data_IF_047803353923
#
_entry.id   IF_047803353923
#
_cell.length_a   1.000
_cell.length_b   1.000
_cell.length_c   1.000
_cell.angle_alpha   90.00
_cell.angle_beta   90.00
_cell.angle_gamma   90.00
#
_symmetry.space_group_name_H-M   'P 1'
#
loop_
_entity.id
_entity.type
_entity.pdbx_description
1 polymer ?
#
# COMPACT_ATOMS: atom_id res chain seq x y z
N UNK A 1 38.83 17.57 -10.93
CA UNK A 1 37.75 17.38 -10.05
C UNK A 1 36.60 16.94 -10.86
N UNK A 2 36.13 15.36 -10.78
CA UNK A 2 34.99 14.76 -11.02
C UNK A 2 33.76 15.38 -10.62
N UNK A 3 32.69 16.07 -11.09
CA UNK A 3 32.24 16.21 -11.45
C UNK A 3 30.81 14.98 -10.86
N UNK A 4 31.08 14.62 -9.64
CA UNK A 4 29.81 13.60 -9.38
C UNK A 4 28.44 13.85 -9.72
N UNK A 5 27.85 13.62 -10.70
CA UNK A 5 26.50 13.93 -11.22
C UNK A 5 25.60 13.10 -10.48
N UNK A 6 25.27 13.01 -9.21
CA UNK A 6 24.29 12.94 -8.53
C UNK A 6 22.94 12.79 -9.39
N UNK A 7 21.97 11.19 -9.39
CA UNK A 7 21.13 11.15 -10.51
C UNK A 7 20.12 11.40 -9.52
N UNK A 8 19.09 11.59 -10.13
CA UNK A 8 17.37 11.93 -9.52
C UNK A 8 17.14 11.04 -8.13
N UNK A 9 17.45 9.72 -8.59
CA UNK A 9 17.08 8.99 -7.36
C UNK A 9 18.47 8.94 -6.03
N UNK A 10 19.50 9.48 -6.50
CA UNK A 10 20.08 9.67 -4.88
C UNK A 10 19.79 10.74 -4.39
N UNK A 11 18.69 12.11 -4.69
CA UNK A 11 18.69 13.06 -4.14
C UNK A 11 17.57 12.46 -3.25
N UNK A 12 16.78 11.62 -4.17
CA UNK A 12 15.62 11.08 -3.45
C UNK A 12 15.73 10.17 -1.75
N UNK A 13 17.00 9.27 -2.23
CA UNK A 13 17.53 8.60 -1.05
C UNK A 13 18.00 9.17 -0.15
N UNK A 14 18.72 10.63 -0.56
CA UNK A 14 19.51 11.31 0.77
C UNK A 14 18.15 12.00 1.62
N UNK A 15 17.01 12.43 0.73
CA UNK A 15 15.87 12.93 1.50
C UNK A 15 15.40 12.16 2.37
N UNK A 16 15.33 10.78 2.18
CA UNK A 16 14.22 9.57 2.89
C UNK A 16 15.25 9.70 4.22
N UNK A 17 16.38 9.13 4.07
CA UNK A 17 17.69 9.03 4.87
C UNK A 17 17.98 10.51 6.04
N UNK A 18 18.08 11.58 4.97
CA UNK A 18 18.15 12.62 6.12
C UNK A 18 16.57 12.74 7.00
N UNK A 19 15.39 12.59 6.18
CA UNK A 19 14.32 12.63 7.47
C UNK A 19 14.41 11.35 8.24
N UNK A 20 14.49 10.47 8.27
CA UNK A 20 15.09 9.26 9.38
C UNK A 20 15.54 9.51 10.45
N UNK A 21 16.98 9.94 9.97
CA UNK A 21 17.90 10.69 10.93
C UNK A 21 18.10 11.56 11.36
N UNK A 22 18.03 12.94 10.82
CA UNK A 22 17.82 14.43 11.28
C UNK A 22 16.33 14.87 11.19
N UNK A 23 15.25 14.49 11.16
CA UNK A 23 13.92 14.66 11.05
C UNK A 23 13.54 15.61 9.61
N UNK A 24 12.36 15.65 9.64
CA UNK A 24 11.67 15.97 8.49
C UNK A 24 11.75 17.58 7.89
N UNK A 25 12.52 18.58 9.04
CA UNK A 25 12.58 19.74 8.59
C UNK A 25 13.97 20.13 8.11
N UNK A 26 14.93 19.00 8.49
CA UNK A 26 16.40 18.81 7.96
C UNK A 26 16.27 18.33 5.97
N UNK A 27 15.44 17.24 6.30
CA UNK A 27 15.27 17.22 4.51
C UNK A 27 14.84 17.85 3.80
N UNK A 28 13.99 18.87 4.43
CA UNK A 28 13.44 19.90 3.50
C UNK A 28 14.29 21.12 3.33
N UNK A 29 15.06 21.49 4.36
CA UNK A 29 16.23 22.18 4.06
C UNK A 29 17.01 21.63 2.97
N UNK A 30 17.33 20.30 3.21
CA UNK A 30 18.05 20.07 2.17
C UNK A 30 17.51 20.00 0.62
N UNK A 31 15.91 19.53 0.41
CA UNK A 31 15.62 19.70 -0.77
C UNK A 31 15.83 21.17 -1.20
N UNK A 32 15.44 22.22 -0.66
CA UNK A 32 15.28 23.25 -1.17
C UNK A 32 16.90 24.06 -1.70
N UNK A 33 17.80 23.68 -0.65
CA UNK A 33 18.98 24.05 -1.56
C UNK A 33 19.39 23.05 -2.80
N UNK A 34 18.96 21.61 -3.44
CA UNK A 34 18.95 21.12 -4.56
C UNK A 34 18.88 22.36 -5.38
N UNK A 35 19.70 22.03 -6.52
CA UNK A 35 19.88 22.82 -7.78
C UNK A 35 18.01 22.60 -8.45
N UNK A 36 17.82 24.00 -9.06
CA UNK A 36 16.31 23.87 -9.52
C UNK A 36 16.28 22.67 -10.97
N UNK A 37 17.40 22.31 -11.53
CA UNK A 37 17.43 20.85 -12.40
C UNK A 37 17.37 19.59 -11.90
N UNK A 38 17.70 19.23 -10.48
CA UNK A 38 17.74 18.17 -9.89
C UNK A 38 16.37 18.75 -9.20
N UNK A 39 15.49 19.05 -8.55
CA UNK A 39 14.12 19.49 -8.40
C UNK A 39 13.17 18.37 -9.26
N UNK A 40 13.17 17.08 -9.89
CA UNK A 40 12.02 16.62 -10.41
C UNK A 40 11.15 15.52 -9.80
N UNK A 41 10.74 15.04 -9.99
CA UNK A 41 9.62 14.12 -9.63
C UNK A 41 10.13 13.30 -8.30
N UNK A 42 11.71 12.77 -8.61
CA UNK A 42 11.78 11.67 -7.61
C UNK A 42 12.13 12.69 -6.55
N UNK A 43 12.79 13.28 -5.93
CA UNK A 43 12.91 14.45 -5.07
C UNK A 43 11.77 14.97 -4.25
N UNK A 44 10.86 15.72 -5.08
CA UNK A 44 9.42 16.10 -5.06
C UNK A 44 8.90 15.26 -4.27
N UNK A 45 8.67 14.07 -4.48
CA UNK A 45 8.02 12.54 -4.54
C UNK A 45 8.45 12.17 -3.03
N UNK A 46 9.83 11.77 -2.94
CA UNK A 46 10.78 11.70 -1.59
C UNK A 46 9.96 12.41 -0.57
N UNK A 47 10.27 13.82 -0.61
CA UNK A 47 10.01 15.17 -0.04
C UNK A 47 8.38 14.99 0.71
N UNK A 48 7.66 15.01 -0.46
CA UNK A 48 6.29 14.23 -0.10
C UNK A 48 5.75 13.54 0.54
N UNK A 49 6.43 12.17 0.55
CA UNK A 49 6.68 10.72 1.03
C UNK A 49 6.35 11.25 2.54
N UNK A 50 7.96 12.27 3.01
CA UNK A 50 8.34 12.30 4.22
C UNK A 50 6.87 13.03 4.95
N UNK A 51 6.60 14.15 4.21
CA UNK A 51 5.06 14.73 5.37
C UNK A 51 4.10 13.82 5.22
N UNK A 52 3.89 13.18 4.47
CA UNK A 52 2.48 12.07 4.61
C UNK A 52 2.85 10.88 5.86
N UNK A 53 4.54 10.83 5.87
CA UNK A 53 4.73 9.60 7.00
C UNK A 53 4.96 10.24 8.39
N UNK A 54 5.06 11.56 8.44
CA UNK A 54 4.65 12.84 9.41
C UNK A 54 3.81 13.19 9.99
N UNK A 55 2.71 12.73 8.96
CA UNK A 55 1.51 13.35 9.07
C UNK A 55 1.52 14.85 9.14
N UNK A 56 2.33 15.83 8.74
CA UNK A 56 2.70 16.73 7.93
C UNK A 56 0.89 17.51 7.09
N UNK A 57 -0.34 17.31 7.70
CA UNK A 57 -0.90 17.67 6.55
C UNK A 57 -0.89 18.78 5.51
N UNK A 58 -1.00 19.88 6.21
CA UNK A 58 -0.83 21.44 5.55
C UNK A 58 0.20 21.55 4.44
N UNK A 59 1.69 20.81 4.76
CA UNK A 59 2.84 20.57 3.95
C UNK A 59 2.61 19.77 2.92
N UNK A 60 2.40 18.27 3.39
CA UNK A 60 1.71 17.58 2.46
C UNK A 60 0.75 17.83 1.42
N UNK A 61 -0.45 18.34 1.46
CA UNK A 61 -1.32 19.14 0.88
C UNK A 61 -0.90 20.27 -0.01
N UNK A 62 -0.03 21.39 0.31
CA UNK A 62 0.77 21.94 -0.35
C UNK A 62 1.15 21.33 -1.44
N UNK A 63 2.19 20.52 -1.17
CA UNK A 63 3.41 20.05 -1.78
C UNK A 63 2.59 18.71 -3.17
N UNK A 64 1.80 18.50 -2.52
CA UNK A 64 0.79 17.77 -3.56
C UNK A 64 0.22 18.23 -4.59
N UNK A 65 -0.28 19.31 -4.15
CA UNK A 65 -0.79 20.54 -5.16
C UNK A 65 0.32 20.77 -5.98
N UNK A 66 1.56 21.30 -5.40
CA UNK A 66 2.69 21.83 -6.55
C UNK A 66 2.88 20.51 -7.14
N UNK A 67 2.99 19.21 -6.82
CA UNK A 67 3.74 18.30 -7.85
C UNK A 67 2.39 17.60 -8.76
N UNK A 68 0.86 18.32 -8.97
CA UNK A 68 0.18 18.16 -9.58
C UNK A 68 0.63 19.19 -10.60
N UNK A 69 0.49 20.53 -9.98
CA UNK A 69 0.99 21.65 -10.97
C UNK A 69 2.13 21.28 -12.34
N UNK A 70 3.24 20.72 -11.86
CA UNK A 70 3.98 19.94 -12.24
C UNK A 70 4.43 18.87 -12.97
N UNK A 71 3.00 18.12 -13.28
CA UNK A 71 2.94 17.36 -13.48
C UNK A 71 4.10 15.59 -13.82
N UNK A 72 3.81 16.02 -12.14
CA UNK A 72 4.70 14.78 -11.44
C UNK A 72 3.84 13.68 -10.53
N UNK A 73 2.49 13.68 -11.23
CA UNK A 73 1.90 12.81 -10.34
C UNK A 73 2.24 11.43 -10.74
N UNK A 74 2.05 10.48 -9.25
CA UNK A 74 2.38 9.07 -9.47
C UNK A 74 1.33 8.01 -8.68
N UNK A 75 1.00 6.90 -9.39
CA UNK A 75 0.61 5.56 -8.35
C UNK A 75 1.03 5.96 -6.91
N UNK A 76 2.46 6.13 -6.74
CA UNK A 76 3.17 6.22 -5.41
C UNK A 76 2.53 7.51 -4.50
N UNK A 77 2.66 8.77 -5.31
CA UNK A 77 1.96 9.79 -4.66
C UNK A 77 0.58 10.16 -4.56
N UNK A 78 -0.49 9.31 -4.79
CA UNK A 78 -1.45 9.13 -4.64
C UNK A 78 -1.30 8.05 -3.16
N UNK A 79 -0.74 7.01 -3.73
CA UNK A 79 -1.04 5.94 -2.62
C UNK A 79 -1.09 6.52 -1.12
N UNK A 80 0.63 7.52 -1.16
CA UNK A 80 0.68 8.55 -0.44
C UNK A 80 -0.39 9.07 0.44
N UNK A 81 -0.58 9.90 -0.06
CA UNK A 81 -2.22 10.96 0.18
C UNK A 81 -3.47 10.32 0.87
N UNK A 82 -3.96 8.97 0.08
CA UNK A 82 -4.53 8.19 0.85
C UNK A 82 -4.22 7.67 1.87
N UNK A 83 -3.10 7.25 1.94
CA UNK A 83 -2.31 6.77 3.40
C UNK A 83 -2.57 7.87 4.33
N UNK A 84 -2.25 9.14 4.26
CA UNK A 84 -2.50 10.04 5.07
C UNK A 84 -3.14 10.10 5.66
N UNK A 85 -4.66 10.49 4.79
CA UNK A 85 -6.09 10.44 4.97
C UNK A 85 -6.06 9.48 5.59
N UNK A 86 -6.22 8.25 5.98
CA UNK A 86 -6.92 6.82 6.49
C UNK A 86 -6.10 7.60 7.69
N UNK A 87 -4.84 7.82 8.00
CA UNK A 87 -3.54 8.22 9.40
C UNK A 87 -4.19 9.24 9.57
N UNK A 88 -4.97 10.23 9.14
CA UNK A 88 -5.92 11.33 9.85
C UNK A 88 -7.46 11.07 10.31
N UNK A 89 -7.59 9.56 10.00
CA UNK A 89 -9.21 9.60 10.39
C UNK A 89 -10.17 10.11 9.42
N UNK A 90 -9.84 10.54 7.84
CA UNK A 90 -10.52 11.23 7.11
C UNK A 90 -10.68 9.70 5.59
N UNK A 91 -11.25 8.29 5.94
CA UNK A 91 -11.47 7.45 4.85
C UNK A 91 -11.96 7.85 3.90
N UNK A 92 -13.15 8.91 3.89
CA UNK A 92 -14.21 8.77 2.90
C UNK A 92 -13.71 9.93 2.16
N UNK A 93 -12.69 10.41 2.17
CA UNK A 93 -11.51 11.14 1.14
C UNK A 93 -10.88 10.09 0.13
N UNK A 94 -10.97 9.04 0.01
CA UNK A 94 -9.86 8.15 -0.15
C UNK A 94 -10.90 7.57 -1.44
N UNK A 95 -12.32 7.54 -1.81
CA UNK A 95 -12.74 7.41 -3.32
C UNK A 95 -12.39 8.07 -3.91
N UNK A 96 -12.75 9.80 -3.94
CA UNK A 96 -12.08 10.48 -4.53
C UNK A 96 -10.97 10.58 -5.39
N UNK A 97 -9.76 10.10 -4.76
CA UNK A 97 -8.77 10.20 -5.44
C UNK A 97 -8.75 9.23 -5.81
N UNK A 98 -8.96 8.21 -6.05
CA UNK A 98 -9.11 6.69 -7.22
C UNK A 98 -10.11 7.20 -8.26
N UNK A 99 -10.95 7.94 -7.95
CA UNK A 99 -11.51 8.44 -9.21
C UNK A 99 -11.09 9.46 -10.20
N UNK A 100 -10.28 10.33 -9.21
CA UNK A 100 -9.08 11.22 -10.01
C UNK A 100 -7.71 10.50 -10.44
N UNK A 101 -7.49 9.36 -9.85
CA UNK A 101 -6.40 8.66 -10.59
C UNK A 101 -6.88 8.04 -11.87
N UNK A 102 -8.10 7.74 -11.88
CA UNK A 102 -8.85 7.00 -13.42
C UNK A 102 -9.32 7.76 -14.32
N UNK A 103 -9.57 8.87 -13.94
CA UNK A 103 -9.63 10.33 -14.70
C UNK A 103 -8.57 11.33 -15.64
N UNK A 104 -7.25 10.72 -14.88
CA UNK A 104 -5.81 11.13 -15.26
C UNK A 104 -5.45 9.63 -15.70
N UNK A 105 -5.94 8.79 -16.45
CA UNK A 105 -5.17 7.55 -16.55
C UNK A 105 -4.22 6.98 -15.82
N UNK A 106 -4.32 7.06 -14.31
CA UNK A 106 -2.95 6.40 -13.47
C UNK A 106 -3.73 5.69 -13.00
N UNK A 107 -2.59 4.33 -13.07
CA UNK A 107 -2.72 3.20 -12.91
C UNK A 107 -2.95 2.38 -11.65
N UNK A 108 -4.20 2.09 -11.20
CA UNK A 108 -4.35 0.98 -10.17
C UNK A 108 -3.52 0.28 -9.49
N UNK A 109 -2.64 0.36 -8.64
CA UNK A 109 -1.52 -0.91 -8.09
C UNK A 109 -2.35 -1.26 -7.24
N UNK A 110 -1.65 -2.49 -6.75
CA UNK A 110 -2.34 -3.46 -5.84
C UNK A 110 -2.02 -3.04 -4.45
N UNK A 111 -1.20 -1.92 -4.18
CA UNK A 111 -1.34 -0.62 -2.48
C UNK A 111 -2.56 0.17 -2.84
N UNK A 112 -2.89 0.44 -3.96
CA UNK A 112 -3.62 0.89 -4.38
C UNK A 112 -5.53 1.07 -3.82
N UNK A 113 -5.05 -0.49 -4.61
CA UNK A 113 -6.36 -1.11 -4.27
C UNK A 113 -6.60 -1.49 -2.95
N UNK A 114 -6.02 -2.01 -2.13
CA UNK A 114 -5.72 -2.03 -0.80
C UNK A 114 -6.54 -1.29 0.14
N UNK A 115 -5.80 -0.26 -0.19
CA UNK A 115 -6.12 0.98 0.72
C UNK A 115 -7.46 1.53 0.48
N UNK A 116 -8.04 1.53 -0.49
CA UNK A 116 -9.46 1.58 -1.02
C UNK A 116 -10.03 1.00 -0.44
N UNK A 117 -9.91 -0.75 -0.63
CA UNK A 117 -11.02 -1.40 0.82
C UNK A 117 -11.01 -0.84 1.72
N UNK A 118 -8.91 -0.66 2.79
CA UNK A 118 -9.25 -0.55 4.08
C UNK A 118 -10.43 0.70 4.45
N UNK A 119 -10.11 1.97 3.32
CA UNK A 119 -11.02 3.05 3.74
C UNK A 119 -12.78 2.71 3.83
N UNK A 120 -13.28 1.86 3.04
CA UNK A 120 -14.39 1.61 3.16
C UNK A 120 -13.82 0.61 4.42
N UNK A 121 -13.74 -0.32 4.88
CA UNK A 121 -13.97 -1.07 6.29
C UNK A 121 -13.53 -0.02 6.93
N UNK A 122 -13.09 0.74 6.81
CA UNK A 122 -12.75 1.74 8.48
C UNK A 122 -13.80 2.44 8.75
N UNK A 123 -15.09 2.58 7.75
CA UNK A 123 -16.29 3.22 7.89
C UNK A 123 -17.71 1.94 8.04
N UNK A 124 -17.45 0.59 8.08
CA UNK A 124 -17.74 -0.41 8.32
C UNK A 124 -18.70 -0.74 7.10
N UNK A 125 -18.58 -0.38 5.92
CA UNK A 125 -19.15 -0.53 4.88
C UNK A 125 -18.70 -1.69 3.67
N UNK A 126 -18.82 -3.02 4.61
CA UNK A 126 -18.55 -3.67 4.09
C UNK A 126 -18.91 -4.39 2.75
N UNK A 127 -20.18 -3.48 2.28
CA UNK A 127 -21.00 -4.04 0.72
C UNK A 127 -19.89 -3.00 -0.31
N UNK A 128 -19.61 -1.68 0.30
CA UNK A 128 -18.53 -1.20 -0.46
C UNK A 128 -17.38 -1.56 -1.15
N UNK A 129 -16.46 -2.44 0.26
CA UNK A 129 -15.12 -3.46 -0.37
C UNK A 129 -15.67 -4.80 -0.79
N UNK A 130 -17.01 -5.45 -1.30
CA UNK A 130 -16.83 -6.02 -1.93
C UNK A 130 -17.43 -6.02 -3.32
N UNK A 131 -17.57 -4.49 -3.04
CA UNK A 131 -18.12 -3.64 -4.81
C UNK A 131 -16.21 -3.53 -5.52
N UNK A 132 -15.67 -3.14 -4.71
CA UNK A 132 -14.22 -2.84 -4.99
C UNK A 132 -13.37 -4.20 -5.55
N UNK A 133 -13.63 -5.02 -4.29
CA UNK A 133 -12.85 -6.02 -4.93
C UNK A 133 -13.43 -6.88 -5.91
N UNK A 134 -15.12 -6.88 -6.57
CA UNK A 134 -15.21 -6.64 -7.85
C UNK A 134 -14.89 -6.25 -9.01
N UNK A 135 -14.57 -4.95 -8.81
CA UNK A 135 -14.13 -4.13 -9.73
C UNK A 135 -12.86 -4.65 -10.44
N UNK A 136 -11.53 -4.77 -9.01
CA UNK A 136 -10.70 -4.57 -9.13
C UNK A 136 -10.69 -5.93 -9.97
N UNK A 137 -11.03 -7.61 -9.63
CA UNK A 137 -11.07 -8.62 -10.08
C UNK A 137 -11.72 -9.05 -11.69
N UNK A 138 -12.58 -7.92 -11.91
CA UNK A 138 -13.05 -7.25 -13.24
C UNK A 138 -11.84 -7.20 -14.40
N UNK A 139 -11.59 -5.84 -13.93
CA UNK A 139 -10.10 -4.91 -14.94
C UNK A 139 -9.26 -5.72 -15.28
N UNK A 140 -9.11 -6.79 -14.08
CA UNK A 140 -7.35 -7.35 -14.08
C UNK A 140 -7.52 -8.16 -13.34
N UNK A 141 -7.85 -9.52 -13.84
CA UNK A 141 -7.57 -10.78 -13.02
C UNK A 141 -6.01 -10.73 -12.40
N UNK A 142 -5.41 -10.50 -13.34
CA UNK A 142 -4.00 -10.68 -12.86
C UNK A 142 -3.16 -9.93 -11.46
N UNK A 143 -4.10 -8.93 -11.08
CA UNK A 143 -3.64 -8.27 -10.35
C UNK A 143 -4.45 -8.79 -9.23
N UNK A 144 -5.55 -9.42 -9.02
CA UNK A 144 -5.52 -10.59 -7.66
C UNK A 144 -4.79 -11.57 -7.19
N UNK A 145 -4.49 -11.26 -6.56
CA UNK A 145 -3.06 -12.20 -5.63
C UNK A 145 -3.26 -12.33 -4.14
N UNK A 146 -2.55 -13.45 -3.11
CA UNK A 146 -3.12 -13.85 -2.11
C UNK A 146 -2.69 -12.71 -1.36
N UNK A 147 -2.22 -11.54 -1.63
CA UNK A 147 -2.23 -10.20 -0.75
C UNK A 147 -3.82 -9.51 -0.69
N UNK A 148 -4.53 -9.36 -1.85
CA UNK A 148 -5.54 -9.11 -2.14
C UNK A 148 -6.59 -10.36 -1.14
N UNK A 149 -6.60 -10.93 -1.37
CA UNK A 149 -6.93 -12.19 -0.19
C UNK A 149 -7.11 -12.34 0.60
N UNK A 150 -5.88 -11.81 1.27
CA UNK A 150 -5.54 -11.92 2.94
C UNK A 150 -5.91 -10.30 3.21
N UNK A 151 -6.04 -9.38 2.57
CA UNK A 151 -6.49 -8.00 3.20
C UNK A 151 -7.98 -7.97 2.98
N UNK A 152 -8.66 -8.74 2.44
CA UNK A 152 -10.09 -9.04 2.04
C UNK A 152 -10.30 -9.99 3.34
N UNK A 153 -9.96 -11.15 3.76
CA UNK A 153 -10.02 -12.06 4.92
C UNK A 153 -9.51 -11.19 6.21
N UNK A 154 -8.78 -10.14 6.20
CA UNK A 154 -8.09 -9.24 7.27
C UNK A 154 -9.46 -8.71 7.81
N UNK A 155 -10.30 -7.82 6.71
CA UNK A 155 -11.23 -7.06 6.46
C UNK A 155 -12.23 -7.68 7.63
N UNK A 156 -12.86 -8.56 6.90
CA UNK A 156 -13.97 -9.58 7.40
C UNK A 156 -14.15 -10.66 8.75
N UNK A 157 -12.29 -10.50 9.01
CA UNK A 157 -11.74 -11.12 10.50
C UNK A 157 -12.47 -10.00 10.98
N UNK A 158 -11.71 -8.71 11.08
CA UNK A 158 -12.17 -7.35 11.88
C UNK A 158 -13.56 -7.47 12.46
N UNK A 159 -14.58 -7.58 11.17
CA UNK A 159 -15.90 -7.50 11.21
C UNK A 159 -16.57 -8.45 11.70
N UNK A 160 -16.02 -9.51 12.05
CA UNK A 160 -16.29 -10.71 12.60
C UNK A 160 -17.21 -11.48 11.50
N UNK A 161 -17.04 -11.61 10.05
CA UNK A 161 -18.00 -12.02 9.32
C UNK A 161 -16.84 -13.71 8.95
N UNK A 162 -16.56 -14.28 10.10
CA UNK A 162 -15.53 -15.70 9.98
C UNK A 162 -15.98 -16.67 8.98
N UNK A 163 -17.32 -16.95 8.41
CA UNK A 163 -17.56 -17.62 7.05
C UNK A 163 -17.12 -16.90 6.11
N UNK A 164 -16.75 -15.55 5.67
CA UNK A 164 -16.67 -14.88 4.38
C UNK A 164 -14.78 -14.96 4.55
N UNK A 165 -14.66 -14.70 5.50
CA UNK A 165 -12.89 -14.89 6.44
C UNK A 165 -12.54 -16.19 5.99
N UNK A 166 -13.07 -17.36 6.70
CA UNK A 166 -12.37 -18.71 5.85
C UNK A 166 -12.34 -19.25 4.52
N UNK A 167 -13.84 -18.37 3.83
CA UNK A 167 -14.21 -18.45 2.26
C UNK A 167 -12.78 -17.84 1.80
N UNK A 168 -12.60 -17.18 2.01
CA UNK A 168 -11.30 -16.07 1.12
C UNK A 168 -9.85 -16.87 1.62
N UNK A 169 -9.96 -17.11 2.64
CA UNK A 169 -8.59 -17.82 3.33
C UNK A 169 -8.26 -18.90 2.33
N UNK A 170 -9.33 -19.94 1.93
CA UNK A 170 -8.73 -21.33 1.03
C UNK A 170 -8.72 -20.69 -0.46
N UNK A 171 -9.02 -19.01 -0.84
CA UNK A 171 -9.00 -18.98 -2.38
C UNK A 171 -7.15 -18.54 -2.15
N UNK A 172 -7.17 -17.53 -0.88
CA UNK A 172 -5.67 -17.25 -0.49
C UNK A 172 -4.72 -18.60 -0.71
N UNK A 173 -4.99 -19.72 0.16
CA UNK A 173 -4.06 -21.17 -0.13
C UNK A 173 -4.33 -21.52 -1.42
N UNK A 174 -5.11 -21.39 -2.40
CA UNK A 174 -5.34 -21.97 -4.10
C UNK A 174 -4.21 -21.08 -4.44
N UNK A 175 -4.27 -19.57 -4.47
CA UNK A 175 -3.27 -18.51 -4.83
C UNK A 175 -2.09 -18.68 -4.50
N UNK A 176 -1.34 -19.16 -3.40
CA UNK A 176 0.04 -19.23 -2.61
C UNK A 176 0.86 -20.58 -3.49
N UNK A 177 1.94 -19.39 -4.13
CA UNK A 177 2.88 -20.59 -4.22
C UNK A 177 3.49 -21.43 -2.67
N UNK A 178 3.89 -22.96 -3.04
CA UNK A 178 4.60 -23.43 -1.55
C UNK A 178 6.05 -22.58 -1.33
N UNK A 179 6.35 -21.53 -2.03
CA UNK A 179 8.23 -21.39 -1.61
C UNK A 179 7.47 -19.57 -0.79
N UNK A 180 6.28 -19.63 -0.76
CA UNK A 180 5.61 -18.42 -0.08
C UNK A 180 5.58 -18.15 1.22
N UNK A 181 6.87 -18.26 2.37
CA UNK A 181 6.31 -18.47 3.44
C UNK A 181 5.78 -17.08 4.14
N UNK A 182 5.90 -15.67 3.52
CA UNK A 182 4.59 -14.92 4.07
C UNK A 182 3.44 -15.21 3.76
N UNK A 183 2.57 -15.78 2.88
CA UNK A 183 2.14 -15.77 2.65
C UNK A 183 1.52 -16.98 3.31
N UNK A 184 2.17 -18.15 4.05
CA UNK A 184 1.72 -19.07 4.78
C UNK A 184 1.51 -18.49 6.71
N UNK A 185 2.48 -17.08 6.99
CA UNK A 185 2.58 -16.59 8.06
C UNK A 185 0.88 -16.16 8.37
N UNK A 186 1.17 -15.68 6.97
CA UNK A 186 -0.63 -14.65 6.93
C UNK A 186 -1.77 -15.48 7.35
N UNK A 187 -1.45 -16.69 6.44
CA UNK A 187 -2.89 -17.39 6.59
C UNK A 187 -2.89 -18.06 7.86
N UNK A 188 -1.80 -18.84 8.51
CA UNK A 188 -1.84 -19.17 10.07
C UNK A 188 -2.30 -18.16 10.90
N UNK A 189 -2.12 -16.76 10.75
CA UNK A 189 -2.63 -15.37 11.53
C UNK A 189 -3.77 -15.19 11.46
N UNK A 190 -4.73 -15.44 10.03
CA UNK A 190 -5.69 -15.05 9.81
C UNK A 190 -6.83 -16.57 10.53
N UNK A 191 -6.55 -17.40 10.16
CA UNK A 191 -7.32 -18.39 10.86
C UNK A 191 -7.15 -18.34 12.03
N UNK A 192 -5.97 -18.35 12.74
CA UNK A 192 -6.27 -18.14 14.12
C UNK A 192 -7.09 -16.76 14.95
N UNK A 193 -6.58 -15.68 14.02
CA UNK A 193 -8.25 -14.70 14.34
C UNK A 193 -9.71 -15.49 13.71
N UNK A 194 -10.12 -16.04 12.95
CA UNK A 194 -11.17 -16.85 13.17
C UNK A 194 -11.29 -18.39 14.18
N UNK A 195 -10.42 -18.45 14.90
CA UNK A 195 -10.64 -19.56 15.90
C UNK A 195 -10.37 -20.67 15.84
N UNK A 196 -9.87 -21.16 14.25
CA UNK A 196 -9.99 -22.21 13.48
C UNK A 196 -8.84 -22.93 13.88
N UNK A 197 -8.17 -23.45 14.86
CA UNK A 197 -7.30 -23.77 15.15
C UNK A 197 -6.55 -25.29 14.77
N UNK A 198 -7.62 -26.15 13.81
CA UNK A 198 -7.77 -27.01 12.91
C UNK A 198 -6.87 -26.52 11.83
N UNK A 199 -7.38 -25.73 11.16
CA UNK A 199 -6.74 -24.97 10.23
C UNK A 199 -5.41 -24.69 10.39
N UNK A 200 -5.10 -23.53 11.47
CA UNK A 200 -3.96 -23.23 11.79
C UNK A 200 -2.40 -24.31 12.20
N UNK A 201 -3.22 -25.41 12.97
CA UNK A 201 -2.50 -26.70 12.88
C UNK A 201 -1.82 -27.41 11.59
N UNK A 202 -3.39 -27.24 10.79
CA UNK A 202 -2.89 -28.15 9.37
C UNK A 202 -1.92 -27.30 8.36
N UNK A 203 -1.76 -25.80 8.24
CA UNK A 203 -1.08 -24.91 7.64
C UNK A 203 0.62 -25.09 8.15
N UNK A 204 0.41 -24.73 9.42
CA UNK A 204 1.69 -25.00 10.46
C UNK A 204 2.58 -26.06 9.92
N UNK A 205 1.97 -27.58 9.54
CA UNK A 205 2.34 -28.71 9.45
C UNK A 205 3.39 -28.74 8.20
N UNK A 206 2.15 -27.97 6.53
CA UNK A 206 2.91 -27.74 5.44
C UNK A 206 3.67 -27.05 5.44
N UNK A 207 3.86 -25.84 6.03
CA UNK A 207 5.35 -24.96 6.45
C UNK A 207 6.39 -25.61 6.87
N UNK A 208 6.01 -26.65 7.87
CA UNK A 208 7.80 -26.85 8.58
C UNK A 208 8.07 -28.47 7.70
N UNK A 209 7.19 -29.04 6.30
CA UNK A 209 7.67 -29.62 5.32
C UNK A 209 7.15 -28.63 4.11
N UNK A 210 8.16 -28.06 3.62
CA UNK A 210 7.89 -27.73 2.56
C UNK A 210 7.90 -28.73 1.29
N UNK A 211 6.90 -28.99 0.32
CA UNK A 211 6.89 -30.34 -0.62
C UNK A 211 8.28 -30.58 -1.50
N UNK A 212 9.02 -31.74 -1.19
CA UNK A 212 10.00 -31.98 -1.77
C UNK A 212 9.54 -31.36 -3.36
N UNK A 213 10.53 -31.23 -3.81
CA UNK A 213 10.37 -30.80 -5.50
C UNK A 213 10.17 -31.69 -6.33
N UNK A 214 9.20 -32.22 -6.78
CA UNK A 214 9.32 -33.05 -7.89
C UNK A 214 10.17 -32.60 -8.71
N UNK A 215 11.68 -33.62 -8.69
CA UNK A 215 12.61 -34.02 -9.93
C UNK A 215 12.44 -34.70 -11.13
#
# INVERSE_FOLDING_TARGET
MKKINYSSAEFALWIDLISKTKGVAAAENYFNHLPPSSKNQMPYGALFNCYCKEIMSDKAFALFKKIKELNYLSPLAFNNLMSLYMRMSQPERVPSLVDEMKQRNIPLSNVTCSIWMNSYASLNDIECVERVYEEINKEDNDKVSWNTYSNLATIYVKAELFEKAESTLKKLKEEMKPQDRDAYHCLISLYAGTYNLDEVHRVWKCLGHPLASPT
#
